data_IF_323751451727
#
_entry.id   IF_323751451727
#
_cell.length_a   1.000
_cell.length_b   1.000
_cell.length_c   1.000
_cell.angle_alpha   90.00
_cell.angle_beta   90.00
_cell.angle_gamma   90.00
#
_symmetry.space_group_name_H-M   'P 1'
#
loop_
_entity.id
_entity.type
_entity.pdbx_description
1 polymer ?
#
# COMPACT_ATOMS: atom_id res chain seq x y z
N UNK A 1 -6.00 27.16 -63.43
CA UNK A 1 -5.68 27.56 -61.74
C UNK A 1 -6.62 26.79 -60.77
N UNK A 2 -5.74 26.68 -60.04
CA UNK A 2 -6.11 25.65 -58.96
C UNK A 2 -6.95 25.31 -57.99
N UNK A 3 -7.12 24.32 -57.59
CA UNK A 3 -7.70 24.15 -56.11
C UNK A 3 -7.20 22.91 -55.64
N UNK A 4 -6.10 23.01 -54.31
CA UNK A 4 -5.94 21.83 -53.65
C UNK A 4 -6.81 20.83 -53.01
N UNK A 5 -6.72 19.47 -53.31
CA UNK A 5 -7.30 18.42 -52.17
C UNK A 5 -6.22 17.11 -51.53
N UNK A 6 -6.49 17.22 -50.08
CA UNK A 6 -4.99 16.35 -49.66
C UNK A 6 -5.70 15.27 -49.64
N UNK A 7 -4.55 14.43 -49.85
CA UNK A 7 -4.80 13.07 -49.86
C UNK A 7 -4.32 12.49 -48.51
N UNK A 8 -5.61 12.03 -47.51
CA UNK A 8 -5.98 11.27 -46.67
C UNK A 8 -5.45 10.25 -46.04
N UNK A 9 -3.75 10.13 -45.56
CA UNK A 9 -3.39 8.83 -45.07
C UNK A 9 -4.66 7.95 -44.90
N UNK A 10 -4.26 7.00 -44.44
CA UNK A 10 -5.39 6.29 -43.51
C UNK A 10 -4.87 6.18 -42.51
N UNK A 11 -4.94 6.23 -40.71
CA UNK A 11 -4.02 6.21 -39.46
C UNK A 11 -5.26 5.01 -39.00
N UNK A 12 -4.42 3.64 -39.98
CA UNK A 12 -4.80 2.09 -39.45
C UNK A 12 -3.83 1.51 -39.62
N UNK A 13 -3.34 0.92 -38.24
CA UNK A 13 -1.75 0.44 -37.91
C UNK A 13 -1.60 0.85 -36.89
N UNK A 14 -1.52 1.39 -35.43
CA UNK A 14 -1.61 0.82 -33.80
C UNK A 14 -1.70 -0.66 -33.76
N UNK A 15 -0.26 -1.37 -34.12
CA UNK A 15 -0.90 -3.06 -33.93
C UNK A 15 0.40 -3.65 -34.60
N UNK A 16 1.67 -3.10 -34.27
CA UNK A 16 2.94 -4.31 -34.35
C UNK A 16 3.85 -3.31 -33.70
N UNK A 17 4.12 -3.48 -32.66
CA UNK A 17 5.72 -3.22 -31.63
C UNK A 17 6.64 -4.50 -32.87
N UNK A 18 6.94 -4.36 -33.47
CA UNK A 18 8.03 -4.75 -34.49
C UNK A 18 8.94 -4.42 -33.31
N UNK A 19 9.07 -5.83 -32.47
CA UNK A 19 10.76 -6.32 -32.16
C UNK A 19 11.49 -5.53 -33.33
N UNK A 20 12.48 -4.32 -32.72
CA UNK A 20 13.62 -4.30 -33.79
C UNK A 20 14.76 -5.61 -33.28
N UNK A 21 14.25 -6.60 -33.39
CA UNK A 21 15.25 -8.62 -33.26
C UNK A 21 16.15 -7.43 -34.78
N UNK A 22 17.06 -6.88 -34.74
CA UNK A 22 18.67 -6.68 -35.66
C UNK A 22 18.55 -8.25 -36.52
N UNK A 23 17.90 -8.82 -36.84
CA UNK A 23 18.35 -9.72 -38.09
C UNK A 23 19.68 -9.40 -38.42
N UNK A 24 21.14 -10.05 -38.33
CA UNK A 24 22.07 -9.59 -38.67
C UNK A 24 21.66 -10.03 -40.29
N UNK A 25 22.00 -9.09 -41.27
CA UNK A 25 21.69 -9.29 -42.52
C UNK A 25 22.96 -10.29 -43.35
N UNK A 26 23.20 -11.54 -44.04
CA UNK A 26 23.79 -12.47 -44.23
C UNK A 26 25.38 -11.40 -44.78
N UNK A 27 26.39 -12.06 -44.13
CA UNK A 27 27.53 -11.64 -44.22
C UNK A 27 28.04 -11.07 -46.07
N UNK A 28 27.73 -9.76 -46.20
CA UNK A 28 28.63 -9.64 -47.59
C UNK A 28 29.83 -9.83 -47.62
N UNK A 29 30.75 -10.51 -48.31
CA UNK A 29 32.18 -10.54 -48.30
C UNK A 29 33.01 -9.16 -48.67
N UNK A 30 32.58 -7.77 -48.85
CA UNK A 30 32.91 -6.34 -49.04
C UNK A 30 32.73 -5.82 -47.94
N UNK A 31 32.88 -5.84 -46.79
CA UNK A 31 33.12 -5.01 -45.46
C UNK A 31 33.56 -3.52 -45.99
N UNK A 32 33.05 -2.75 -46.44
CA UNK A 32 33.58 -1.28 -46.75
C UNK A 32 34.38 -0.77 -45.20
N UNK A 33 35.30 -0.50 -45.20
CA UNK A 33 35.98 0.57 -44.36
C UNK A 33 35.38 1.11 -43.94
N UNK A 34 34.54 1.55 -42.74
CA UNK A 34 33.54 2.31 -42.23
C UNK A 34 34.52 3.81 -41.51
N UNK A 35 34.46 4.93 -41.77
CA UNK A 35 34.91 6.38 -41.58
C UNK A 35 35.15 6.22 -40.03
N UNK A 36 36.47 6.62 -39.62
CA UNK A 36 37.37 6.05 -38.62
C UNK A 36 36.36 6.36 -37.03
N UNK A 37 35.61 7.22 -37.18
CA UNK A 37 34.31 7.86 -36.25
C UNK A 37 33.41 7.01 -36.43
N UNK A 38 33.06 6.74 -37.29
CA UNK A 38 31.65 5.11 -37.17
C UNK A 38 33.02 3.61 -36.67
N UNK A 39 33.75 3.55 -36.67
CA UNK A 39 34.22 2.24 -36.34
C UNK A 39 34.44 2.24 -35.15
N UNK A 40 34.80 3.68 -34.23
CA UNK A 40 34.80 3.88 -32.91
C UNK A 40 33.64 3.28 -32.71
N UNK A 41 32.42 4.19 -32.67
CA UNK A 41 31.06 4.00 -32.45
C UNK A 41 30.56 2.74 -32.30
N UNK A 42 31.14 1.64 -33.37
CA UNK A 42 30.66 0.28 -33.41
C UNK A 42 31.45 -0.53 -32.41
N UNK A 43 32.67 -0.54 -32.10
CA UNK A 43 33.52 -0.46 -30.91
C UNK A 43 33.30 -0.48 -29.80
N UNK A 44 32.49 0.31 -29.59
CA UNK A 44 32.05 1.33 -28.11
C UNK A 44 30.39 0.55 -27.65
N UNK A 45 29.80 -0.16 -28.84
CA UNK A 45 28.47 -0.63 -28.60
C UNK A 45 28.89 -2.23 -28.84
N UNK A 46 29.43 -2.83 -29.34
CA UNK A 46 30.37 -4.28 -29.16
C UNK A 46 30.73 -4.21 -27.72
N UNK A 47 31.81 -3.71 -27.31
CA UNK A 47 31.84 -4.10 -25.92
C UNK A 47 30.82 -3.73 -24.73
N UNK A 48 29.88 -2.85 -24.83
CA UNK A 48 29.45 -3.07 -24.36
C UNK A 48 28.22 -3.94 -23.97
N UNK A 49 27.84 -4.52 -25.18
CA UNK A 49 27.27 -5.52 -25.57
C UNK A 49 27.90 -6.99 -25.03
N UNK A 50 29.36 -6.83 -25.09
CA UNK A 50 30.34 -8.24 -24.72
C UNK A 50 30.24 -7.53 -22.97
N UNK A 51 30.19 -6.57 -22.41
CA UNK A 51 29.83 -6.81 -20.90
C UNK A 51 28.93 -6.69 -20.50
N UNK A 52 27.81 -5.96 -21.30
CA UNK A 52 26.11 -6.57 -20.77
C UNK A 52 25.45 -8.16 -21.18
N UNK A 53 26.37 -9.12 -21.95
CA UNK A 53 26.25 -10.27 -22.00
C UNK A 53 27.45 -11.07 -21.32
N UNK A 54 28.01 -10.43 -20.33
CA UNK A 54 29.03 -11.19 -19.59
C UNK A 54 28.59 -11.14 -18.17
N UNK A 55 27.81 -9.94 -18.23
CA UNK A 55 27.18 -9.72 -16.91
C UNK A 55 25.87 -10.93 -16.92
N UNK A 56 25.16 -11.17 -18.07
CA UNK A 56 24.31 -11.90 -17.74
C UNK A 56 24.30 -13.14 -17.89
N UNK A 57 25.64 -13.67 -18.18
CA UNK A 57 25.68 -14.98 -18.17
C UNK A 57 26.66 -15.85 -17.16
N UNK A 58 26.92 -14.81 -16.00
CA UNK A 58 27.30 -14.76 -14.68
C UNK A 58 26.06 -15.43 -13.56
N UNK A 59 25.23 -14.89 -13.84
CA UNK A 59 23.49 -15.14 -13.57
C UNK A 59 23.03 -16.58 -13.90
N UNK A 60 23.00 -16.44 -15.16
CA UNK A 60 22.74 -17.86 -15.95
C UNK A 60 23.66 -19.29 -16.06
N UNK A 61 24.86 -18.99 -15.29
CA UNK A 61 25.62 -20.12 -14.98
C UNK A 61 25.84 -20.50 -12.87
N UNK A 62 24.93 -18.88 -12.56
CA UNK A 62 24.91 -19.61 -10.94
C UNK A 62 23.36 -20.71 -10.80
N UNK A 63 22.64 -19.92 -11.36
CA UNK A 63 21.19 -20.91 -11.75
C UNK A 63 21.33 -22.43 -12.71
N UNK A 64 22.00 -21.88 -13.55
CA UNK A 64 22.54 -23.80 -14.21
C UNK A 64 23.11 -24.60 -13.54
N UNK A 65 24.22 -24.01 -12.41
CA UNK A 65 24.85 -24.93 -12.00
C UNK A 65 24.23 -26.57 -11.06
N UNK A 66 24.59 -27.40 -10.99
CA UNK A 66 24.97 -28.70 -9.55
C UNK A 66 23.66 -28.05 -8.75
N UNK A 67 24.13 -26.89 -8.15
CA UNK A 67 23.09 -26.10 -6.72
C UNK A 67 22.30 -25.29 -7.11
N UNK A 68 22.11 -24.68 -8.07
CA UNK A 68 21.54 -23.74 -9.10
C UNK A 68 19.61 -23.64 -8.34
N UNK A 69 19.20 -24.53 -8.53
CA UNK A 69 18.15 -24.55 -7.89
C UNK A 69 17.77 -24.83 -6.62
N UNK A 70 18.91 -25.06 -5.49
CA UNK A 70 18.72 -25.11 -4.63
C UNK A 70 18.93 -23.71 -3.64
N UNK A 71 19.99 -22.87 -4.55
CA UNK A 71 19.96 -21.31 -4.01
C UNK A 71 18.75 -20.73 -4.10
N UNK A 72 18.28 -21.30 -5.61
CA UNK A 72 16.71 -20.40 -5.90
C UNK A 72 15.72 -20.94 -4.80
N UNK A 73 15.44 -22.14 -4.46
CA UNK A 73 14.67 -22.52 -3.78
C UNK A 73 14.93 -22.01 -2.35
N UNK A 74 16.31 -21.84 -1.34
CA UNK A 74 16.34 -21.06 -0.38
C UNK A 74 16.56 -19.25 -0.10
N UNK A 75 16.41 -19.03 -1.35
CA UNK A 75 16.78 -17.67 -1.84
C UNK A 75 14.67 -17.37 -1.29
N UNK A 76 14.09 -18.33 -2.02
CA UNK A 76 12.37 -17.39 -2.53
C UNK A 76 12.18 -17.83 -1.18
N UNK A 77 12.44 -18.67 -0.65
CA UNK A 77 12.15 -19.37 0.92
C UNK A 77 12.11 -18.10 1.89
N UNK A 78 13.54 -17.33 2.16
CA UNK A 78 13.89 -16.38 2.92
C UNK A 78 13.16 -15.70 2.36
N UNK A 79 13.15 -15.00 1.53
CA UNK A 79 12.12 -13.48 0.66
C UNK A 79 10.88 -13.60 1.32
N UNK A 80 10.04 -15.12 0.91
CA UNK A 80 8.95 -15.66 1.46
C UNK A 80 8.07 -15.66 2.92
N UNK A 81 9.45 -15.99 3.80
CA UNK A 81 9.14 -16.14 5.36
C UNK A 81 9.80 -14.69 6.02
N UNK A 82 10.57 -14.05 5.54
CA UNK A 82 10.79 -12.04 5.18
C UNK A 82 9.28 -11.20 5.31
N UNK A 83 8.50 -11.60 4.39
CA UNK A 83 7.45 -10.66 4.25
C UNK A 83 6.73 -11.46 5.05
N UNK A 84 6.30 -12.67 5.33
CA UNK A 84 5.35 -13.28 6.00
C UNK A 84 5.63 -12.66 7.46
N UNK A 85 6.99 -12.96 7.96
CA UNK A 85 7.22 -12.05 9.17
C UNK A 85 7.25 -10.55 9.42
N UNK A 86 7.09 -10.01 8.50
CA UNK A 86 7.12 -8.56 8.58
C UNK A 86 5.63 -8.39 8.64
N UNK A 87 4.60 -8.95 8.24
CA UNK A 87 3.21 -8.36 7.65
C UNK A 87 2.28 -9.48 9.04
N UNK A 88 2.92 -10.44 9.54
CA UNK A 88 2.44 -10.92 11.10
C UNK A 88 2.23 -10.25 11.91
N UNK A 89 1.79 -9.74 13.15
CA UNK A 89 1.45 -8.82 13.91
C UNK A 89 2.33 -10.24 15.18
N UNK A 90 2.15 -11.36 15.58
CA UNK A 90 2.86 -11.93 16.13
C UNK A 90 4.41 -12.36 16.47
N UNK A 91 4.91 -11.39 15.18
CA UNK A 91 6.30 -11.52 14.69
C UNK A 91 7.36 -11.17 15.53
N UNK A 92 8.75 -11.72 16.33
CA UNK A 92 9.70 -11.47 17.12
C UNK A 92 10.40 -9.90 16.28
N UNK A 93 10.10 -9.46 14.84
CA UNK A 93 10.66 -8.89 14.07
C UNK A 93 10.12 -7.60 14.70
N UNK A 94 8.98 -7.45 15.04
CA UNK A 94 8.09 -6.07 16.04
C UNK A 94 8.68 -5.30 17.36
N UNK A 95 9.57 -6.21 17.57
CA UNK A 95 10.21 -5.82 18.99
C UNK A 95 11.26 -5.04 18.06
N UNK A 96 11.92 -4.94 17.20
CA UNK A 96 12.61 -4.50 16.26
C UNK A 96 12.03 -2.99 16.19
N UNK A 97 10.61 -3.63 15.48
CA UNK A 97 10.33 -2.10 14.85
C UNK A 97 9.64 -1.49 16.51
N UNK A 98 9.79 -1.90 17.09
CA UNK A 98 9.11 -1.37 18.56
C UNK A 98 10.01 -0.14 19.43
N UNK A 99 11.28 -1.17 19.50
CA UNK A 99 12.50 0.12 19.72
C UNK A 99 13.04 0.80 19.08
N UNK A 100 12.80 0.69 17.67
CA UNK A 100 13.38 1.52 16.90
C UNK A 100 12.30 2.74 17.13
N UNK A 101 10.51 2.81 17.20
CA UNK A 101 9.84 3.63 17.45
C UNK A 101 9.49 4.23 18.62
N UNK A 102 10.74 3.98 19.75
CA UNK A 102 10.71 4.67 21.26
C UNK A 102 11.77 5.24 20.44
N UNK A 103 13.04 5.20 19.67
CA UNK A 103 13.83 6.40 19.56
C UNK A 103 13.19 7.36 18.97
N UNK A 104 12.07 7.70 18.37
CA UNK A 104 11.08 8.47 17.11
C UNK A 104 10.82 9.97 18.21
N UNK A 105 9.85 9.29 19.70
CA UNK A 105 9.78 10.30 20.49
C UNK A 105 8.33 9.96 19.84
N UNK A 106 6.83 10.08 20.89
CA UNK A 106 5.78 10.17 20.56
C UNK A 106 4.89 10.72 19.71
N UNK A 107 4.86 11.81 19.26
CA UNK A 107 4.72 12.13 17.84
C UNK A 107 4.92 11.95 16.48
N UNK A 108 5.99 12.02 16.79
CA UNK A 108 7.26 11.17 15.24
C UNK A 108 6.51 9.42 15.68
N UNK A 109 6.66 9.02 16.61
CA UNK A 109 6.66 7.21 16.16
C UNK A 109 4.75 7.59 15.78
N UNK A 110 3.81 8.57 16.40
CA UNK A 110 2.26 8.27 15.88
C UNK A 110 2.04 8.46 14.57
N UNK A 111 2.68 9.73 14.03
CA UNK A 111 3.03 10.13 12.41
C UNK A 111 3.48 9.25 11.66
N UNK A 112 4.58 8.30 12.17
CA UNK A 112 5.47 7.05 10.88
C UNK A 112 4.11 6.12 11.35
N UNK A 113 3.34 5.49 12.42
CA UNK A 113 2.45 4.35 12.14
C UNK A 113 1.45 4.74 11.54
N UNK A 114 0.56 6.21 11.24
CA UNK A 114 -0.36 6.59 10.61
C UNK A 114 -0.10 6.87 9.09
N UNK A 115 1.54 6.81 8.48
CA UNK A 115 2.09 7.13 7.30
C UNK A 115 2.07 5.26 7.22
N UNK A 116 2.11 4.46 7.95
CA UNK A 116 2.38 3.28 7.74
C UNK A 116 1.14 2.71 7.71
N UNK A 117 0.00 2.75 8.39
CA UNK A 117 -1.59 2.54 8.16
C UNK A 117 -2.01 3.31 6.68
N UNK A 118 -1.53 4.28 6.55
CA UNK A 118 -2.24 5.12 5.11
C UNK A 118 -1.50 4.10 3.75
N UNK A 119 -0.33 3.78 4.02
CA UNK A 119 -0.04 2.62 3.06
C UNK A 119 -0.75 1.00 3.07
N UNK A 120 -0.91 0.72 4.02
CA UNK A 120 -1.53 -0.75 4.47
C UNK A 120 0.26 -1.23 4.55
N UNK A 121 1.22 -0.48 4.99
CA UNK A 121 2.46 -1.46 5.89
C UNK A 121 2.33 -1.79 7.15
N UNK A 122 1.09 -1.60 7.79
CA UNK A 122 0.82 -2.15 9.24
C UNK A 122 0.96 -3.63 9.33
N UNK A 123 1.38 -4.15 10.16
CA UNK A 123 1.15 -5.36 10.23
C UNK A 123 0.03 -5.69 10.94
N UNK A 124 -0.81 -7.11 10.25
CA UNK A 124 -2.01 -7.99 10.37
C UNK A 124 -1.71 -8.69 11.34
N UNK A 125 -2.95 -9.32 12.42
CA UNK A 125 -3.42 -9.89 13.37
C UNK A 125 -4.19 -11.51 12.27
N UNK A 126 -3.80 -12.59 12.50
CA UNK A 126 -3.88 -13.40 11.85
C UNK A 126 -4.80 -14.64 12.24
N UNK A 127 -4.72 -14.64 13.75
CA UNK A 127 -5.24 -15.48 14.66
C UNK A 127 -6.51 -15.21 14.94
N UNK A 128 -7.21 -16.22 15.63
CA UNK A 128 -8.61 -16.08 15.27
C UNK A 128 -9.02 -15.44 16.96
N UNK A 129 -9.91 -14.72 16.78
CA UNK A 129 -10.68 -13.83 18.20
C UNK A 129 -10.97 -15.12 19.10
N UNK A 130 -11.12 -15.17 20.22
CA UNK A 130 -11.88 -15.99 21.42
C UNK A 130 -12.81 -15.50 21.18
N UNK A 131 -13.88 -16.64 21.36
CA UNK A 131 -15.60 -16.38 21.04
C UNK A 131 -15.89 -15.47 22.75
N UNK A 132 -15.11 -16.34 23.51
CA UNK A 132 -15.48 -15.56 25.20
C UNK A 132 -15.54 -14.01 25.39
N UNK A 133 -14.49 -13.41 24.47
CA UNK A 133 -14.19 -11.70 24.50
C UNK A 133 -14.83 -10.75 23.69
N UNK A 134 -16.27 -11.41 23.23
CA UNK A 134 -17.32 -11.01 22.84
C UNK A 134 -18.07 -9.86 24.06
N UNK A 135 -18.00 -8.85 23.81
CA UNK A 135 -18.80 -7.83 24.82
C UNK A 135 -20.04 -7.51 23.83
N UNK A 136 -21.30 -7.41 24.21
CA UNK A 136 -22.75 -6.75 23.74
C UNK A 136 -23.14 -5.72 24.69
N UNK A 137 -22.71 -4.80 25.15
CA UNK A 137 -23.20 -3.68 25.77
C UNK A 137 -24.41 -3.22 25.69
N UNK A 138 -24.93 -3.18 24.63
CA UNK A 138 -26.36 -2.86 24.16
C UNK A 138 -26.91 -3.65 22.92
N UNK A 139 -28.41 -3.75 22.36
CA UNK A 139 -28.72 -4.36 21.27
C UNK A 139 -28.25 -3.88 20.11
N UNK A 140 -27.68 -4.46 19.38
CA UNK A 140 -27.51 -3.60 18.09
C UNK A 140 -25.49 -3.50 18.27
N UNK A 141 -25.18 -3.23 19.10
CA UNK A 141 -23.70 -3.11 19.41
C UNK A 141 -22.70 -4.52 19.71
N UNK A 142 -22.05 -4.67 19.20
CA UNK A 142 -21.37 -5.65 19.50
C UNK A 142 -19.53 -5.53 19.15
N UNK A 143 -19.07 -5.64 20.30
CA UNK A 143 -17.56 -5.35 20.07
C UNK A 143 -16.84 -7.23 20.22
N UNK A 144 -16.61 -7.44 19.48
CA UNK A 144 -15.66 -9.00 19.11
C UNK A 144 -14.23 -9.14 20.00
N UNK A 145 -14.10 -8.04 19.86
CA UNK A 145 -12.76 -8.06 21.29
C UNK A 145 -12.87 -6.79 22.31
N UNK A 146 -12.41 -6.90 23.34
CA UNK A 146 -12.65 -6.23 24.52
C UNK A 146 -11.58 -5.07 24.25
N UNK A 147 -10.50 -4.78 23.39
CA UNK A 147 -9.26 -3.90 23.53
C UNK A 147 -9.19 -3.01 22.38
N UNK A 148 -9.20 -1.92 22.11
CA UNK A 148 -9.64 -0.65 21.34
C UNK A 148 -8.95 0.57 21.18
N UNK A 149 -8.45 0.78 20.14
CA UNK A 149 -7.86 2.07 20.03
C UNK A 149 -8.45 3.09 20.02
N UNK A 150 -7.61 3.97 21.69
CA UNK A 150 -8.40 4.83 22.12
C UNK A 150 -8.39 6.26 21.23
N UNK A 151 -9.66 7.38 20.87
CA UNK A 151 -9.01 8.54 20.40
C UNK A 151 -8.25 9.35 21.16
N UNK A 152 -8.00 10.11 20.08
CA UNK A 152 -6.66 11.24 19.80
C UNK A 152 -5.05 10.17 19.28
N UNK A 153 -5.50 9.21 18.57
CA UNK A 153 -4.04 8.55 17.72
C UNK A 153 -4.85 8.84 16.18
N UNK A 154 -5.80 8.56 15.84
CA UNK A 154 -6.25 8.52 14.48
C UNK A 154 -7.15 9.52 14.40
N UNK A 155 -6.97 11.48 14.31
CA UNK A 155 -8.01 12.15 14.66
C UNK A 155 -8.40 11.91 13.33
N UNK A 156 -7.78 12.06 12.17
CA UNK A 156 -8.51 12.01 10.68
C UNK A 156 -8.72 10.95 9.65
N UNK A 157 -9.10 9.60 10.82
CA UNK A 157 -9.45 8.56 9.93
C UNK A 157 -8.59 8.15 8.74
N UNK A 158 -7.64 8.16 8.92
CA UNK A 158 -6.13 7.66 8.43
C UNK A 158 -6.24 6.38 7.90
N UNK A 159 -6.05 5.18 8.57
CA UNK A 159 -6.53 4.06 8.45
C UNK A 159 -6.87 3.23 9.59
N UNK A 160 -8.15 3.51 9.60
CA UNK A 160 -8.87 3.01 10.82
C UNK A 160 -8.80 1.15 10.72
N UNK A 161 -9.28 0.89 9.32
CA UNK A 161 -8.78 -0.40 9.14
C UNK A 161 -7.46 -1.67 8.98
N UNK A 162 -6.34 -0.17 8.90
CA UNK A 162 -5.00 -1.40 9.20
C UNK A 162 -4.97 -1.25 10.78
N UNK A 163 -5.47 -0.74 11.32
CA UNK A 163 -5.63 -0.91 13.23
C UNK A 163 -6.18 -1.93 13.43
N UNK A 164 -7.69 -1.80 12.56
CA UNK A 164 -8.47 -2.98 12.93
C UNK A 164 -7.80 -4.36 12.78
N UNK A 165 -7.00 -4.21 11.43
CA UNK A 165 -6.06 -5.74 11.03
C UNK A 165 -5.30 -5.75 12.04
N UNK A 166 -4.46 -4.82 12.99
CA UNK A 166 -3.41 -5.08 13.89
C UNK A 166 -4.23 -5.95 14.74
N UNK A 167 -5.43 -6.37 14.82
CA UNK A 167 -6.14 -7.09 16.68
C UNK A 167 -6.83 -6.39 17.20
N UNK A 168 -7.21 -4.99 16.93
CA UNK A 168 -8.00 -4.11 17.67
C UNK A 168 -9.47 -4.03 17.30
N UNK A 169 -10.33 -4.46 18.48
CA UNK A 169 -11.74 -4.69 17.94
C UNK A 169 -12.62 -3.71 17.93
N UNK A 170 -11.98 -2.50 17.95
CA UNK A 170 -12.15 -1.46 17.74
C UNK A 170 -11.68 -0.08 17.55
N UNK A 171 -11.53 0.76 16.88
CA UNK A 171 -10.80 2.41 16.53
C UNK A 171 -11.70 3.01 17.04
N UNK A 172 -11.61 4.46 17.99
CA UNK A 172 -12.52 5.30 17.91
C UNK A 172 -11.12 6.56 17.62
N UNK A 173 -12.09 7.47 16.50
CA UNK A 173 -11.76 8.68 15.98
C UNK A 173 -11.59 9.69 16.94
N UNK A 174 -10.95 11.06 16.25
CA UNK A 174 -10.99 12.27 17.01
C UNK A 174 -10.03 12.31 18.08
N UNK A 175 -10.62 13.36 19.25
CA UNK A 175 -11.46 14.18 18.89
C UNK A 175 -10.94 14.83 18.12
N UNK A 176 -12.18 15.25 17.43
CA UNK A 176 -11.85 16.62 16.10
C UNK A 176 -12.28 17.75 17.11
N UNK A 177 -12.00 18.67 16.44
CA UNK A 177 -12.70 20.18 17.15
C UNK A 177 -14.32 20.43 16.45
N UNK A 178 -14.48 20.69 17.48
CA UNK A 178 -15.65 21.33 17.14
C UNK A 178 -16.02 22.99 16.99
N UNK A 179 -16.73 23.14 15.54
CA UNK A 179 -17.20 21.96 14.94
C UNK A 179 -16.43 21.58 13.63
N UNK A 180 -16.65 20.29 13.22
CA UNK A 180 -15.56 19.28 12.40
C UNK A 180 -15.28 19.80 10.77
N UNK A 181 -16.18 21.53 10.53
CA UNK A 181 -15.98 22.07 9.91
C UNK A 181 -14.93 22.10 8.33
N UNK A 182 -13.77 22.28 8.28
CA UNK A 182 -13.34 21.68 6.70
C UNK A 182 -12.81 20.59 6.80
N UNK A 183 -12.94 20.05 7.75
CA UNK A 183 -12.10 18.65 7.88
C UNK A 183 -13.30 17.42 7.30
N UNK A 184 -14.48 17.83 7.63
CA UNK A 184 -15.73 17.03 7.56
C UNK A 184 -15.88 15.91 5.85
N UNK A 185 -15.43 17.08 4.99
CA UNK A 185 -15.65 16.34 3.72
C UNK A 185 -14.13 15.09 3.36
N UNK A 186 -13.04 15.98 3.68
CA UNK A 186 -11.66 14.50 3.42
C UNK A 186 -11.73 13.41 4.37
N UNK A 187 -12.64 13.51 6.07
CA UNK A 187 -12.70 12.14 6.54
C UNK A 187 -13.92 11.73 6.24
N UNK A 188 -15.28 12.35 5.83
CA UNK A 188 -16.08 11.52 5.12
C UNK A 188 -15.65 10.55 3.95
N UNK A 189 -14.75 11.05 2.54
CA UNK A 189 -14.25 10.29 2.37
C UNK A 189 -13.33 9.42 2.16
N UNK A 190 -12.80 9.48 3.49
CA UNK A 190 -11.44 8.65 3.90
C UNK A 190 -12.66 7.26 4.59
N UNK A 191 -13.66 7.69 5.39
CA UNK A 191 -14.66 6.28 5.58
C UNK A 191 -15.40 5.83 4.61
N UNK A 192 -15.73 6.74 3.76
CA UNK A 192 -16.62 6.41 2.64
C UNK A 192 -15.67 5.01 1.24
N UNK A 193 -14.31 5.88 1.49
CA UNK A 193 -13.11 4.63 1.25
C UNK A 193 -13.03 3.20 1.82
N UNK A 194 -13.04 3.35 2.94
CA UNK A 194 -12.90 1.80 3.99
C UNK A 194 -14.54 1.49 3.89
N UNK A 195 -15.37 1.94 3.65
CA UNK A 195 -16.84 0.79 3.21
C UNK A 195 -16.43 0.17 2.01
N UNK A 196 -16.20 0.81 1.09
CA UNK A 196 -15.59 0.12 -0.30
C UNK A 196 -14.92 -0.52 -0.29
N UNK A 197 -13.70 -1.03 0.81
CA UNK A 197 -13.01 -1.92 0.34
C UNK A 197 -13.22 -3.02 1.51
N UNK A 198 -14.07 -2.93 2.63
CA UNK A 198 -14.79 -3.86 3.35
C UNK A 198 -15.97 -4.50 2.56
N UNK A 199 -16.55 -3.73 1.38
CA UNK A 199 -17.23 -4.63 0.83
C UNK A 199 -16.60 -5.06 -0.43
N UNK A 200 -15.66 -4.61 -0.99
CA UNK A 200 -14.71 -5.47 -2.02
C UNK A 200 -14.37 -6.68 -1.89
N UNK A 201 -14.07 -7.29 -0.40
CA UNK A 201 -13.19 -8.40 -0.13
C UNK A 201 -11.76 -8.70 -0.76
N UNK A 202 -11.24 -7.53 -1.32
CA UNK A 202 -9.65 -7.85 -2.08
C UNK A 202 -8.85 -6.96 -1.45
N UNK A 203 -9.45 -6.46 0.17
CA UNK A 203 -8.85 -6.46 1.59
C UNK A 203 -9.76 -7.32 2.50
N UNK A 204 -8.59 -8.31 2.89
CA UNK A 204 -9.05 -9.28 3.64
C UNK A 204 -9.39 -8.42 5.13
N UNK A 205 -10.42 -8.05 5.30
CA UNK A 205 -10.74 -7.25 6.65
C UNK A 205 -10.78 -8.80 6.85
N UNK A 206 -9.51 -8.96 8.03
CA UNK A 206 -9.26 -10.08 9.14
C UNK A 206 -10.39 -10.15 9.84
N UNK A 207 -10.60 -9.08 10.25
CA UNK A 207 -11.46 -8.55 11.48
C UNK A 207 -12.76 -7.49 11.64
N UNK A 208 -13.86 -8.33 11.85
CA UNK A 208 -14.98 -7.20 12.00
C UNK A 208 -14.99 -6.25 13.34
N UNK A 209 -14.16 -4.99 13.06
CA UNK A 209 -14.06 -4.15 14.35
C UNK A 209 -15.28 -3.28 13.78
N UNK A 210 -15.42 -2.25 14.81
CA UNK A 210 -15.87 -1.15 14.83
C UNK A 210 -15.48 0.05 15.09
N UNK A 211 -16.01 1.05 14.07
CA UNK A 211 -15.24 2.35 14.03
C UNK A 211 -16.50 3.51 14.92
N UNK A 212 -16.02 3.78 16.07
CA UNK A 212 -16.55 5.12 16.51
C UNK A 212 -15.78 6.41 16.38
N UNK A 213 -16.59 7.46 17.12
CA UNK A 213 -15.92 8.68 17.05
C UNK A 213 -15.92 9.22 18.18
N UNK A 214 -15.06 10.23 18.91
CA UNK A 214 -15.09 10.61 20.12
C UNK A 214 -15.58 12.13 19.62
N UNK A 215 -16.90 12.66 19.75
CA UNK A 215 -17.23 13.78 19.39
C UNK A 215 -17.01 14.66 21.09
N UNK A 216 -16.59 15.59 20.84
CA UNK A 216 -16.64 17.26 22.14
C UNK A 216 -17.40 18.17 21.40
N UNK A 217 -18.14 19.12 22.26
CA UNK A 217 -17.98 20.34 22.31
C UNK A 217 -19.03 21.40 22.73
N UNK A 218 -18.91 22.72 22.63
CA UNK A 218 -19.26 23.36 23.49
C UNK A 218 -20.99 23.67 23.45
N UNK A 219 -21.42 23.27 22.33
CA UNK A 219 -22.82 23.71 21.85
C UNK A 219 -24.05 22.04 21.37
N UNK A 220 -24.86 21.76 21.48
CA UNK A 220 -25.19 20.96 21.34
C UNK A 220 -25.71 20.90 19.93
N UNK A 221 -25.88 21.68 19.29
CA UNK A 221 -25.72 22.13 17.51
C UNK A 221 -24.62 22.02 17.28
N UNK A 222 -23.40 21.85 17.86
CA UNK A 222 -22.26 21.72 17.04
C UNK A 222 -21.46 20.24 16.91
N UNK A 223 -22.28 19.84 18.09
CA UNK A 223 -22.13 18.20 18.28
C UNK A 223 -22.94 17.67 17.19
N UNK A 224 -24.55 18.15 17.37
CA UNK A 224 -25.07 17.59 16.34
C UNK A 224 -24.67 17.41 14.95
N UNK A 225 -24.36 18.57 14.23
CA UNK A 225 -23.49 19.11 13.30
C UNK A 225 -22.48 17.87 12.33
N UNK A 226 -22.11 17.94 13.72
CA UNK A 226 -19.84 16.89 13.44
C UNK A 226 -20.72 15.63 13.87
N UNK A 227 -21.76 15.15 14.13
CA UNK A 227 -22.28 13.80 13.95
C UNK A 227 -23.45 13.47 12.81
N UNK A 228 -24.05 14.51 11.99
CA UNK A 228 -24.52 14.36 11.11
C UNK A 228 -23.99 14.52 9.67
N UNK A 229 -22.56 14.91 9.81
CA UNK A 229 -21.75 15.63 8.83
C UNK A 229 -20.95 13.98 8.67
N UNK A 230 -20.34 12.87 9.53
CA UNK A 230 -20.11 11.66 9.64
C UNK A 230 -20.33 10.53 9.98
N UNK A 231 -22.01 10.43 10.48
CA UNK A 231 -22.60 9.29 11.37
C UNK A 231 -23.19 8.56 10.11
N UNK A 232 -23.14 8.44 8.83
CA UNK A 232 -23.36 6.89 8.40
C UNK A 232 -22.23 6.30 7.85
N UNK A 233 -21.46 6.84 8.59
CA UNK A 233 -20.24 5.74 7.87
C UNK A 233 -19.45 5.21 9.78
N UNK A 234 -20.19 5.50 10.53
CA UNK A 234 -19.90 4.97 11.90
C UNK A 234 -21.04 3.81 12.85
N UNK A 235 -20.15 3.34 13.30
CA UNK A 235 -20.77 2.20 14.39
C UNK A 235 -21.61 3.09 15.90
N UNK A 236 -20.47 3.70 16.36
CA UNK A 236 -21.27 4.75 17.26
C UNK A 236 -20.45 5.68 17.91
N UNK A 237 -21.05 6.80 18.62
CA UNK A 237 -19.94 8.03 18.96
C UNK A 237 -20.18 8.34 20.36
N UNK A 238 -18.82 8.47 20.83
CA UNK A 238 -18.54 8.82 22.91
C UNK A 238 -18.58 10.45 22.53
N UNK A 239 -19.53 10.50 23.35
CA UNK A 239 -19.61 11.71 23.66
C UNK A 239 -18.64 12.66 24.75
N UNK A 240 -17.69 13.03 24.38
CA UNK A 240 -17.07 13.52 25.66
C UNK A 240 -17.64 14.69 26.06
N UNK A 241 -18.52 14.58 27.78
CA UNK A 241 -18.87 15.38 28.55
C UNK A 241 -17.84 15.81 29.59
N UNK A 242 -16.78 16.27 29.00
CA UNK A 242 -15.55 17.17 30.23
C UNK A 242 -16.01 17.92 31.60
N UNK A 243 -15.57 17.73 32.14
CA UNK A 243 -16.35 18.50 33.54
C UNK A 243 -15.59 20.05 33.49
#
# INVERSE_FOLDING_TARGET
>A
VGARRPLLWPLNGLGQQRHFGAQAAPHSPEARQLPPDLQRIVEDYDRRSAESEAAHGRFERLVSGRHGGVVGMVSAFTIMYVMYAFDDVSSELHHLTGCALRLLGPDAARGALLRAAAWGWLAKDYDKDDPYLVVDPQEGLRFIAPIGLAAGFDTEAVGPNAFLNMGFGFVELGPVADPLGDAAEPMRQRLAARERTSESGLAQIVHLGLVGMAVGGDSSNALVRSMEAVGRHLDYFAIDLGE
#
